data_IF_103992376818
#
_entry.id   IF_103992376818
#
_cell.length_a   1.000
_cell.length_b   1.000
_cell.length_c   1.000
_cell.angle_alpha   90.00
_cell.angle_beta   90.00
_cell.angle_gamma   90.00
#
_symmetry.space_group_name_H-M   'P 1'
#
loop_
_entity.id
_entity.type
_entity.pdbx_description
1 polymer ?
#
# COMPACT_ATOMS: atom_id res chain seq x y z
N UNK A 1 11.40 -4.46 3.22
CA UNK A 1 10.10 -5.24 3.65
C UNK A 1 10.59 -6.71 4.34
N UNK A 2 10.89 -7.50 3.23
CA UNK A 2 11.72 -8.94 3.42
C UNK A 2 12.60 -8.67 4.32
N UNK A 3 13.88 -7.95 4.18
CA UNK A 3 15.12 -7.21 5.26
C UNK A 3 14.77 -7.01 6.71
N UNK A 4 13.39 -6.77 6.82
CA UNK A 4 13.04 -6.71 7.78
C UNK A 4 11.84 -7.52 8.31
N UNK A 5 12.13 -8.67 8.03
CA UNK A 5 11.23 -10.17 8.08
C UNK A 5 9.68 -10.13 8.05
N UNK A 6 9.09 -9.11 7.09
CA UNK A 6 7.76 -9.41 6.67
C UNK A 6 7.84 -10.43 5.57
N UNK A 7 7.05 -11.07 5.16
CA UNK A 7 6.64 -12.01 3.94
C UNK A 7 6.12 -11.13 2.61
N UNK A 8 6.64 -11.17 1.69
CA UNK A 8 6.53 -10.27 1.02
C UNK A 8 6.65 -11.61 -0.84
N UNK A 9 5.73 -11.00 -1.64
CA UNK A 9 5.50 -11.53 -2.74
C UNK A 9 5.30 -10.47 -3.84
N UNK A 10 5.70 -10.49 -4.97
CA UNK A 10 7.33 -11.51 -5.43
C UNK A 10 8.08 -11.08 -4.57
N UNK A 11 8.59 -12.21 -4.13
CA UNK A 11 10.40 -11.60 -3.94
C UNK A 11 11.47 -10.72 -4.25
N UNK A 12 12.19 -10.10 -4.36
CA UNK A 12 12.72 -9.24 -4.87
C UNK A 12 14.00 -9.74 -5.98
N UNK A 13 14.05 -9.21 -7.68
CA UNK A 13 14.82 -9.74 -8.53
C UNK A 13 13.81 -11.05 -8.96
N UNK A 14 12.76 -11.74 -8.81
CA UNK A 14 12.37 -12.78 -9.70
C UNK A 14 11.79 -11.77 -10.80
N UNK A 15 11.40 -12.62 -11.71
CA UNK A 15 10.82 -12.62 -13.33
C UNK A 15 9.16 -11.92 -12.74
N UNK A 16 9.06 -10.83 -13.53
CA UNK A 16 7.82 -10.32 -12.87
C UNK A 16 6.96 -10.45 -14.07
N UNK A 17 5.39 -9.96 -14.07
CA UNK A 17 4.80 -9.91 -14.97
C UNK A 17 3.75 -8.58 -14.89
N UNK A 18 3.31 -8.26 -13.69
CA UNK A 18 2.51 -7.42 -13.40
C UNK A 18 3.62 -6.36 -12.46
N UNK A 19 2.94 -5.19 -11.88
CA UNK A 19 3.69 -4.33 -11.29
C UNK A 19 3.38 -4.74 -9.32
N UNK A 20 2.31 -5.66 -9.16
CA UNK A 20 1.75 -6.38 -7.75
C UNK A 20 2.83 -5.90 -7.02
N UNK A 21 2.77 -5.19 -5.65
CA UNK A 21 4.01 -5.92 -4.76
C UNK A 21 2.60 -6.34 -3.57
N UNK A 22 2.45 -7.70 -2.90
CA UNK A 22 2.43 -7.83 -1.72
C UNK A 22 2.92 -7.78 -0.53
N UNK A 23 2.60 -7.67 0.56
CA UNK A 23 3.64 -7.43 1.83
C UNK A 23 2.55 -8.15 2.94
N UNK A 24 2.88 -8.85 3.93
CA UNK A 24 1.97 -9.39 4.78
C UNK A 24 2.47 -8.89 6.07
N UNK A 25 1.76 -7.68 6.87
CA UNK A 25 1.84 -7.16 7.29
C UNK A 25 1.29 -7.51 9.32
N UNK A 26 0.75 -8.74 8.73
CA UNK A 26 0.29 -9.65 10.20
C UNK A 26 -0.81 -9.17 11.31
N UNK A 27 -0.92 -7.96 10.87
CA UNK A 27 -2.24 -7.13 11.87
C UNK A 27 -2.97 -6.05 11.67
N UNK A 28 -4.33 -5.82 11.82
CA UNK A 28 -4.80 -4.45 11.42
C UNK A 28 -4.10 -3.55 11.44
N UNK A 29 -3.38 -2.97 12.51
CA UNK A 29 -3.05 -1.84 13.01
C UNK A 29 -1.44 -0.71 11.84
N UNK A 30 -0.83 -2.10 12.01
CA UNK A 30 -0.02 -2.16 10.98
C UNK A 30 -0.34 -1.99 9.27
N UNK A 31 -1.17 -2.70 8.64
CA UNK A 31 -2.30 -2.67 7.18
C UNK A 31 -2.42 -0.84 7.45
N UNK A 32 -3.45 -0.16 8.59
CA UNK A 32 -3.92 1.09 8.53
C UNK A 32 -2.40 1.76 8.40
N UNK A 33 -1.45 1.93 9.30
CA UNK A 33 -0.77 2.73 9.34
C UNK A 33 -0.19 2.82 7.88
N UNK A 34 0.60 1.93 7.32
CA UNK A 34 0.76 1.78 5.50
C UNK A 34 0.70 2.26 5.09
N UNK A 35 -1.03 2.22 4.77
CA UNK A 35 -2.00 2.54 4.08
C UNK A 35 -1.98 4.67 4.44
N UNK A 36 -1.96 4.68 5.58
CA UNK A 36 -2.18 6.32 6.03
C UNK A 36 -1.07 6.74 5.61
N UNK A 37 -0.02 6.05 5.84
CA UNK A 37 2.07 6.51 5.37
C UNK A 37 1.87 6.59 3.74
N UNK A 38 1.47 5.59 2.88
CA UNK A 38 1.40 6.09 1.91
C UNK A 38 0.80 7.05 1.43
N UNK A 39 -1.02 7.51 2.02
CA UNK A 39 -1.42 8.52 1.48
C UNK A 39 -0.83 9.73 1.66
N UNK A 40 -0.14 10.03 2.89
CA UNK A 40 0.62 11.35 3.49
C UNK A 40 1.62 11.59 2.37
N UNK A 41 2.25 10.56 1.99
CA UNK A 41 3.11 10.64 0.99
C UNK A 41 2.92 10.96 -0.23
N UNK A 42 1.53 10.95 -0.69
CA UNK A 42 1.30 10.53 -2.15
C UNK A 42 1.33 12.55 -2.67
N UNK A 43 1.30 12.98 -3.95
CA UNK A 43 1.37 13.94 -4.15
C UNK A 43 0.30 14.90 -4.40
N UNK A 44 -1.29 14.26 -4.23
CA UNK A 44 -2.29 14.83 -4.02
C UNK A 44 -3.43 13.77 -3.06
N UNK A 45 -4.15 14.88 -2.72
CA UNK A 45 -4.95 14.71 -1.21
C UNK A 45 -3.93 13.85 0.13
N UNK A 46 -2.85 15.02 0.07
CA UNK A 46 -2.17 13.88 1.37
C UNK A 46 -2.32 14.26 2.96
N UNK A 47 -2.82 15.79 2.99
CA UNK A 47 -3.59 15.94 4.36
C UNK A 47 -4.95 15.01 4.27
N UNK A 48 -5.21 13.98 3.72
CA UNK A 48 -6.51 13.25 3.72
C UNK A 48 -6.27 12.27 4.56
N UNK A 49 -6.45 11.62 5.66
CA UNK A 49 -6.64 10.48 6.56
C UNK A 49 -7.61 9.15 5.29
N UNK A 50 -6.94 8.14 5.48
CA UNK A 50 -7.49 6.98 4.94
C UNK A 50 -8.11 6.36 6.06
N UNK A 51 -9.88 5.59 5.51
CA UNK A 51 -10.05 4.98 6.88
C UNK A 51 -11.01 3.61 5.63
N UNK A 52 -10.74 2.52 6.62
CA UNK A 52 -11.57 1.15 5.90
C UNK A 52 -13.39 1.78 5.95
N UNK A 53 -13.41 0.47 5.23
CA UNK A 53 -14.83 0.77 5.14
C UNK A 53 -15.46 -0.32 4.00
N UNK A 54 -16.68 -0.45 4.03
CA UNK A 54 -17.31 -1.91 3.33
C UNK A 54 -17.15 -1.03 1.84
N UNK A 55 -16.69 -1.94 0.93
CA UNK A 55 -16.29 -1.18 -0.36
C UNK A 55 -17.50 -2.54 -1.50
N UNK A 56 -18.69 -1.92 -2.11
CA UNK A 56 -19.01 -2.31 -3.08
C UNK A 56 -18.06 -3.44 -3.68
N UNK A 57 -18.35 -5.03 -4.22
CA UNK A 57 -17.74 -6.27 -4.61
C UNK A 57 -16.64 -6.57 -3.91
N UNK A 58 -16.18 -6.16 -2.67
CA UNK A 58 -15.29 -6.81 -1.38
C UNK A 58 -16.21 -7.31 -0.28
N UNK A 59 -15.52 -8.96 0.20
CA UNK A 59 -16.19 -9.52 1.37
C UNK A 59 -15.77 -9.16 2.72
N UNK A 60 -14.88 -7.65 2.74
CA UNK A 60 -14.41 -7.96 3.87
C UNK A 60 -14.13 -6.29 3.34
N UNK A 61 -13.82 -5.45 4.80
CA UNK A 61 -13.44 -4.16 4.77
C UNK A 61 -12.49 -3.62 3.77
N UNK A 62 -11.98 -2.57 3.30
CA UNK A 62 -11.01 -2.31 2.60
C UNK A 62 -10.53 -1.06 2.86
N UNK A 63 -9.23 -0.84 2.99
CA UNK A 63 -8.54 0.50 2.77
C UNK A 63 -7.71 0.77 1.90
N UNK A 64 -8.12 1.73 1.60
CA UNK A 64 -7.15 2.10 0.12
C UNK A 64 -6.19 3.51 0.33
N UNK A 65 -4.97 3.65 -0.32
CA UNK A 65 -4.46 5.16 -0.41
C UNK A 65 -4.46 5.14 -1.64
N UNK A 66 -4.55 6.31 -2.66
CA UNK A 66 -5.06 6.46 -3.43
C UNK A 66 -4.85 7.98 -4.02
N UNK A 67 -4.06 8.83 -3.62
CA UNK A 67 -3.92 10.03 -3.39
C UNK A 67 -2.97 10.15 -5.05
N UNK A 68 -3.93 10.17 -5.92
CA UNK A 68 -3.67 10.17 -7.61
C UNK A 68 -4.39 11.30 -8.01
N UNK A 69 -3.56 11.65 -9.23
CA UNK A 69 -3.81 12.55 -9.74
C UNK A 69 -5.34 12.32 -10.81
N UNK A 70 -5.29 11.13 -11.55
CA UNK A 70 -6.74 10.51 -11.76
C UNK A 70 -7.14 9.54 -11.03
N UNK A 71 -8.58 9.74 -10.73
CA UNK A 71 -9.03 8.81 -10.00
C UNK A 71 -9.04 7.72 -9.94
N UNK A 72 -8.64 6.94 -8.95
CA UNK A 72 -8.46 5.06 -8.94
C UNK A 72 -7.32 5.01 -9.91
N UNK A 73 -6.33 5.71 -10.49
CA UNK A 73 -5.26 5.40 -10.96
C UNK A 73 -3.89 4.06 -10.43
N UNK A 74 -4.33 3.19 -10.75
CA UNK A 74 -3.27 1.85 -9.92
C UNK A 74 -2.03 1.65 -10.73
N UNK A 75 -1.77 2.94 -12.03
CA UNK A 75 -0.15 2.97 -12.86
C UNK A 75 0.23 4.07 -11.86
N UNK A 76 -0.42 4.72 -11.02
CA UNK A 76 -0.02 5.88 -10.10
C UNK A 76 0.39 5.13 -8.91
N UNK A 77 1.16 5.90 -8.02
CA UNK A 77 1.18 5.14 -6.54
C UNK A 77 0.21 5.15 -5.76
N UNK A 78 0.18 3.59 -5.60
CA UNK A 78 -1.12 3.40 -4.43
C UNK A 78 -0.93 2.54 -3.67
N UNK A 79 -1.87 2.23 -3.05
CA UNK A 79 -1.68 0.86 -1.84
C UNK A 79 -3.25 0.28 -0.85
N UNK A 80 -3.30 -0.49 -1.19
CA UNK A 80 -4.87 -1.00 -0.65
C UNK A 80 -4.30 -2.75 -0.11
N UNK A 81 -5.72 -3.00 0.86
CA UNK A 81 -5.50 -3.86 1.23
C UNK A 81 -6.80 -4.71 2.01
N UNK A 82 -7.16 -5.41 2.17
CA UNK A 82 -8.80 -6.10 3.13
C UNK A 82 -8.19 -6.25 4.67
N UNK A 83 -9.00 -5.86 5.31
CA UNK A 83 -8.98 -6.16 6.73
C UNK A 83 -9.18 -7.18 7.26
N UNK A 84 -8.69 -8.69 7.09
CA UNK A 84 -8.64 -9.96 7.16
C UNK A 84 -7.15 -10.64 7.50
N UNK A 85 -6.67 -11.50 7.77
CA UNK A 85 -5.99 -12.07 8.21
C UNK A 85 -5.54 -12.32 6.78
N UNK A 86 -3.94 -12.72 6.31
CA UNK A 86 -2.85 -12.21 6.88
C UNK A 86 -2.78 -10.45 6.82
N UNK A 87 -3.68 -9.32 6.90
CA UNK A 87 -3.38 -8.61 6.60
C UNK A 87 -2.45 -7.38 5.53
N UNK A 88 -2.54 -8.14 4.41
CA UNK A 88 -1.96 -7.97 3.20
C UNK A 88 -2.05 -6.56 2.51
N UNK A 89 -1.15 -5.87 2.54
CA UNK A 89 -0.91 -4.48 1.64
C UNK A 89 -0.41 -5.09 0.26
N UNK A 90 -1.18 -4.56 -0.68
CA UNK A 90 -0.90 -4.61 -2.17
C UNK A 90 -0.63 -3.18 -2.66
N UNK A 91 0.38 -2.87 -3.11
CA UNK A 91 1.77 -1.84 -3.66
C UNK A 91 1.81 -2.05 -5.14
N UNK A 92 1.73 -0.87 -5.67
CA UNK A 92 1.35 -0.55 -7.18
C UNK A 92 1.36 0.77 -7.82
N UNK A 93 1.99 0.71 -8.58
CA UNK A 93 1.85 1.72 -9.60
C UNK A 93 3.00 3.04 -9.50
N UNK A 94 3.14 3.89 -9.45
CA UNK A 94 4.31 4.99 -9.09
C UNK A 94 4.76 5.29 -10.80
N UNK A 95 4.82 6.63 -10.97
CA UNK A 95 4.95 7.64 -11.84
C UNK A 95 6.52 7.38 -12.03
N UNK A 96 7.31 7.49 -11.05
CA UNK A 96 8.66 7.48 -10.95
C UNK A 96 9.05 6.74 -9.49
N UNK A 97 10.37 5.74 -9.73
CA UNK A 97 10.66 4.93 -8.62
C UNK A 97 11.00 5.65 -6.79
N UNK A 98 11.54 7.06 -7.20
CA UNK A 98 11.96 7.27 -6.25
C UNK A 98 10.61 7.98 -5.19
N UNK A 99 9.62 7.77 -5.56
CA UNK A 99 8.04 8.07 -4.65
C UNK A 99 8.02 6.47 -3.68
N UNK A 100 8.68 5.69 -4.25
CA UNK A 100 8.74 4.15 -3.70
C UNK A 100 9.52 4.59 -2.47
N UNK A 101 11.27 5.05 -2.87
CA UNK A 101 11.57 5.37 -2.21
C UNK A 101 11.67 6.06 -0.88
N UNK A 102 10.94 7.35 -1.10
CA UNK A 102 10.19 8.25 -0.12
C UNK A 102 9.25 7.58 0.70
N UNK A 103 8.30 6.94 0.15
CA UNK A 103 6.94 6.16 1.22
C UNK A 103 8.02 5.40 1.56
N UNK A 104 8.61 4.23 1.36
CA UNK A 104 9.07 3.43 2.00
C UNK A 104 10.45 3.70 3.33
N UNK A 105 10.95 5.11 2.95
CA UNK A 105 11.36 5.56 4.20
C UNK A 105 10.08 6.31 5.56
N UNK A 106 9.02 6.60 5.35
CA UNK A 106 7.97 6.70 6.10
C UNK A 106 7.60 5.62 6.53
N UNK A 107 7.17 4.67 5.66
CA UNK A 107 6.26 3.65 6.05
C UNK A 107 7.31 2.66 7.04
N UNK A 108 8.72 2.59 6.92
CA UNK A 108 9.49 2.13 7.94
C UNK A 108 9.55 3.08 8.98
N UNK A 109 9.23 4.32 9.11
CA UNK A 109 8.99 4.49 10.43
C UNK A 109 7.94 4.50 11.50
N UNK A 110 6.36 4.02 10.75
CA UNK A 110 5.42 3.54 11.65
C UNK A 110 4.74 2.38 11.44
N UNK A 111 5.88 1.27 11.30
CA UNK A 111 6.00 -0.19 11.64
C UNK A 111 6.72 -0.78 12.35
#
# INVERSE_FOLDING_TARGET
>A
MAAKGYKVQPLCRIKRHDTVQAVQLGNRERLLSFCEAVQRSSPVSSFIRPVAGATAGYASEVIFADGTFIDGSTSELSCDGPLREPFSVFCQGGTHWTQWGLVLGEVLKSL
#
